data_IF_562161900782
#
_entry.id   IF_562161900782
#
_cell.length_a   1.000
_cell.length_b   1.000
_cell.length_c   1.000
_cell.angle_alpha   90.00
_cell.angle_beta   90.00
_cell.angle_gamma   90.00
#
_symmetry.space_group_name_H-M   'P 1'
#
loop_
_entity.id
_entity.type
_entity.pdbx_description
1 polymer ?
#
# COMPACT_ATOMS: atom_id res chain seq x y z
N UNK A 1 -35.45 -12.86 5.92
CA UNK A 1 -34.62 -13.82 5.32
C UNK A 1 -33.38 -14.30 5.54
N UNK A 2 -32.91 -14.96 6.28
CA UNK A 2 -31.68 -15.29 6.91
C UNK A 2 -31.05 -16.00 6.04
N UNK A 3 -30.02 -15.57 4.69
CA UNK A 3 -29.55 -16.65 3.80
C UNK A 3 -28.50 -17.18 4.41
N UNK A 4 -27.75 -18.34 4.28
CA UNK A 4 -26.81 -19.48 4.16
C UNK A 4 -25.42 -18.75 4.54
N UNK A 5 -25.79 -17.51 3.87
CA UNK A 5 -24.66 -16.78 3.81
C UNK A 5 -24.33 -15.35 5.09
N UNK A 6 -25.39 -15.28 5.30
CA UNK A 6 -25.16 -14.46 6.78
C UNK A 6 -23.96 -13.81 7.08
N UNK A 7 -23.85 -15.57 7.61
CA UNK A 7 -22.98 -15.37 8.73
C UNK A 7 -21.50 -15.29 8.26
N UNK A 8 -21.34 -15.48 7.10
CA UNK A 8 -20.29 -15.39 5.94
C UNK A 8 -19.84 -13.81 5.26
N UNK A 9 -20.66 -13.18 5.89
CA UNK A 9 -20.68 -12.00 5.39
C UNK A 9 -19.46 -11.04 5.99
N UNK A 10 -18.28 -10.17 5.82
CA UNK A 10 -17.90 -9.48 6.19
C UNK A 10 -19.13 -8.17 6.73
N UNK A 11 -18.98 -7.94 7.87
CA UNK A 11 -19.32 -7.00 8.57
C UNK A 11 -19.27 -5.85 8.47
N UNK A 12 -17.68 -5.93 7.98
CA UNK A 12 -16.72 -4.60 8.28
C UNK A 12 -17.22 -4.16 7.09
N UNK A 13 -17.91 -2.39 7.45
CA UNK A 13 -18.16 -1.62 5.99
C UNK A 13 -17.06 -1.57 4.98
N UNK A 14 -16.78 -1.98 4.22
CA UNK A 14 -15.50 -1.94 3.19
C UNK A 14 -16.36 -1.04 1.90
N UNK A 15 -15.36 0.23 1.35
CA UNK A 15 -15.79 0.74 -0.15
C UNK A 15 -13.71 0.61 -0.72
N UNK A 16 -13.83 0.53 -1.64
CA UNK A 16 -13.16 0.72 -2.65
C UNK A 16 -13.30 2.05 -3.53
N UNK A 17 -12.02 2.72 -3.10
CA UNK A 17 -12.28 3.84 -3.90
C UNK A 17 -10.54 4.07 -5.09
N UNK A 18 -10.26 4.51 -6.24
CA UNK A 18 -8.76 5.34 -6.44
C UNK A 18 -8.75 6.51 -5.65
N UNK A 19 -7.79 6.53 -5.33
CA UNK A 19 -6.62 7.49 -5.27
C UNK A 19 -5.52 7.54 -5.42
N UNK A 20 -4.42 8.70 -5.60
CA UNK A 20 -3.74 9.28 -6.17
C UNK A 20 -2.29 8.62 -5.20
N UNK A 21 -0.69 8.76 -5.80
CA UNK A 21 0.04 8.94 -4.80
C UNK A 21 0.02 10.51 -4.51
N UNK A 22 -0.15 11.70 -4.85
CA UNK A 22 -0.42 12.79 -4.61
C UNK A 22 -1.07 12.68 -3.11
N UNK A 23 -2.72 12.16 -2.93
CA UNK A 23 -3.09 11.91 -1.74
C UNK A 23 -2.39 11.33 -0.50
N UNK A 24 -1.66 10.32 -1.13
CA UNK A 24 -0.78 9.29 -0.19
C UNK A 24 0.57 9.95 0.50
N UNK A 25 0.73 10.97 -0.44
CA UNK A 25 1.89 11.65 0.18
C UNK A 25 1.34 13.29 1.04
N UNK A 26 0.19 13.29 0.62
CA UNK A 26 -0.46 14.43 1.77
C UNK A 26 -0.68 14.23 3.26
N UNK A 27 -1.12 12.26 3.27
CA UNK A 27 -1.19 12.27 4.77
C UNK A 27 0.34 11.75 5.25
N UNK A 28 1.04 11.12 4.32
CA UNK A 28 2.75 10.73 4.73
C UNK A 28 2.96 12.23 5.54
N UNK A 29 2.64 13.03 5.02
CA UNK A 29 3.31 14.61 5.39
C UNK A 29 2.58 15.21 6.64
N UNK A 30 1.47 15.04 6.78
CA UNK A 30 0.68 15.26 7.74
C UNK A 30 0.99 14.60 9.33
N UNK A 31 1.63 13.36 8.62
CA UNK A 31 1.64 12.11 10.03
C UNK A 31 0.45 11.72 9.97
N UNK A 32 -0.85 11.56 9.09
CA UNK A 32 -2.10 10.83 9.57
C UNK A 32 -2.25 9.50 9.74
N UNK A 33 -0.99 8.98 9.05
CA UNK A 33 -1.13 7.45 8.83
C UNK A 33 -0.18 7.27 10.23
N UNK A 34 -1.10 5.63 10.73
CA UNK A 34 -0.65 5.12 11.77
C UNK A 34 -0.07 3.54 11.40
N UNK A 35 1.04 3.18 11.31
CA UNK A 35 1.96 1.87 11.12
C UNK A 35 1.75 0.53 11.87
N UNK A 36 1.69 1.39 13.40
CA UNK A 36 1.95 0.62 14.91
C UNK A 36 0.75 -0.52 14.89
N UNK A 37 0.01 -1.11 14.08
CA UNK A 37 -0.72 -2.27 14.46
C UNK A 37 -0.15 -3.19 14.57
N UNK A 38 -0.35 -3.95 15.60
CA UNK A 38 0.25 -5.30 16.24
C UNK A 38 0.64 -6.03 15.66
N UNK A 39 -0.15 -6.31 14.55
CA UNK A 39 -0.28 -7.50 13.84
C UNK A 39 0.75 -7.10 12.67
N UNK A 40 1.23 -6.58 12.87
CA UNK A 40 2.01 -5.83 11.52
C UNK A 40 3.33 -6.70 11.81
N UNK A 41 4.63 -6.77 10.94
CA UNK A 41 5.60 -6.90 10.90
C UNK A 41 6.34 -5.55 10.83
N UNK A 42 7.88 -5.09 11.12
CA UNK A 42 8.44 -3.99 10.82
C UNK A 42 8.35 -4.03 8.90
N UNK A 43 9.44 -2.98 8.53
CA UNK A 43 9.70 -2.39 7.29
C UNK A 43 11.19 -3.71 7.11
N UNK A 44 10.62 -4.66 6.20
CA UNK A 44 11.78 -5.68 5.70
C UNK A 44 12.34 -5.64 3.92
N UNK A 45 11.44 -4.58 3.67
CA UNK A 45 11.65 -4.53 2.27
C UNK A 45 13.10 -4.06 1.56
N UNK A 46 13.83 -4.81 1.06
CA UNK A 46 15.38 -4.15 0.72
C UNK A 46 15.11 -3.48 -0.74
N UNK A 47 16.25 -2.68 -0.90
CA UNK A 47 16.23 -2.43 -2.26
C UNK A 47 15.85 -2.51 -3.55
N UNK A 48 15.79 -4.32 -3.91
CA UNK A 48 14.87 -4.92 -4.91
C UNK A 48 13.76 -4.60 -4.84
N UNK A 49 13.25 -5.28 -3.76
CA UNK A 49 11.61 -4.84 -3.88
C UNK A 49 11.06 -3.46 -3.70
N UNK A 50 11.80 -2.45 -3.30
CA UNK A 50 11.50 -1.37 -3.22
C UNK A 50 11.46 -0.50 -4.57
N UNK A 51 12.40 -0.77 -5.61
CA UNK A 51 12.89 -0.56 -7.01
C UNK A 51 11.58 -1.44 -7.85
N UNK A 52 11.33 -2.35 -7.57
CA UNK A 52 9.95 -3.29 -8.30
C UNK A 52 9.20 -2.42 -7.55
N UNK A 53 8.69 -1.72 -6.57
CA UNK A 53 7.52 -1.30 -6.68
C UNK A 53 7.15 -0.10 -7.09
N UNK A 54 8.30 1.01 -7.39
CA UNK A 54 8.70 2.64 -7.37
C UNK A 54 8.24 2.30 -9.06
N UNK A 55 8.87 1.43 -9.80
CA UNK A 55 8.96 1.02 -10.99
C UNK A 55 7.75 0.41 -11.69
N UNK A 56 6.96 -0.38 -10.87
CA UNK A 56 5.54 -1.42 -11.34
C UNK A 56 4.47 0.49 -10.83
N UNK A 57 4.96 0.66 -10.15
CA UNK A 57 3.87 2.17 -10.14
C UNK A 57 3.84 3.13 -11.10
N UNK A 58 4.90 3.54 -11.40
CA UNK A 58 5.31 4.53 -12.45
C UNK A 58 4.82 3.92 -13.73
N UNK A 59 5.15 2.58 -14.14
CA UNK A 59 4.50 1.81 -15.27
C UNK A 59 3.22 1.44 -15.38
N UNK A 60 2.46 2.42 -14.24
CA UNK A 60 0.84 2.34 -14.18
C UNK A 60 0.05 0.75 -14.36
N UNK A 61 0.77 -0.11 -13.64
CA UNK A 61 0.47 -1.59 -13.51
C UNK A 61 0.02 -1.33 -11.72
N UNK A 62 -1.20 -1.73 -11.44
CA UNK A 62 -1.85 -2.25 -10.12
C UNK A 62 -0.64 -3.27 -9.22
N UNK A 63 -0.52 -2.30 -7.81
CA UNK A 63 0.68 -2.31 -7.41
C UNK A 63 0.17 -3.43 -5.79
N UNK A 64 -1.46 -3.31 -5.97
CA UNK A 64 -1.92 -4.24 -5.00
C UNK A 64 -3.10 -3.61 -3.91
N UNK A 65 -3.71 -3.94 -3.67
CA UNK A 65 -4.76 -2.73 -2.92
C UNK A 65 -4.06 -2.27 -1.54
N UNK A 66 -4.19 -0.85 -1.31
CA UNK A 66 -3.67 -0.35 0.01
C UNK A 66 -5.18 -0.67 1.03
N UNK A 67 -5.34 -1.12 1.92
CA UNK A 67 -6.10 -1.19 3.43
C UNK A 67 -5.80 -0.13 4.36
N UNK A 68 -7.27 0.56 4.60
CA UNK A 68 -6.65 1.71 5.74
C UNK A 68 -8.30 1.32 6.60
N UNK A 69 -8.02 1.55 7.83
CA UNK A 69 -9.37 1.73 8.98
C UNK A 69 -9.32 3.63 9.28
N UNK A 70 -10.41 4.21 9.04
CA UNK A 70 -10.18 5.22 9.55
C UNK A 70 -11.46 4.78 11.19
N UNK A 71 -10.46 5.24 11.72
CA UNK A 71 -11.01 5.79 13.50
C UNK A 71 -12.15 6.59 13.70
N UNK A 72 -12.93 6.51 14.45
CA UNK A 72 -13.84 7.35 15.02
C UNK A 72 -12.82 8.50 15.82
N UNK A 73 -13.41 9.94 15.92
CA UNK A 73 -12.48 11.60 15.88
C UNK A 73 -12.29 11.17 17.72
N UNK A 74 -12.78 10.50 18.13
CA UNK A 74 -12.68 10.09 20.02
C UNK A 74 -11.40 9.22 19.98
N UNK A 75 -10.91 8.29 19.44
CA UNK A 75 -10.04 7.35 19.57
C UNK A 75 -8.57 8.04 18.95
N UNK A 76 -8.35 8.93 18.32
CA UNK A 76 -7.21 9.45 17.75
C UNK A 76 -6.04 9.55 19.02
N UNK A 77 -4.87 8.90 18.65
CA UNK A 77 -3.66 9.23 19.42
C UNK A 77 -3.23 10.40 18.32
N UNK A 78 -3.44 11.50 19.08
CA UNK A 78 -2.31 12.72 18.54
C UNK A 78 -3.24 12.92 17.13
N UNK A 79 -2.65 13.20 15.88
CA UNK A 79 -2.76 13.52 14.94
C UNK A 79 -2.92 12.07 13.33
N UNK A 80 -2.65 10.95 14.18
CA UNK A 80 -2.77 9.90 13.26
C UNK A 80 -4.06 9.33 13.24
N UNK A 81 -5.05 9.48 12.13
CA UNK A 81 -6.63 9.18 12.62
C UNK A 81 -6.57 8.06 11.47
N UNK A 82 -5.75 7.67 10.82
CA UNK A 82 -5.63 6.23 9.57
C UNK A 82 -4.74 5.60 9.95
N UNK A 83 -5.45 3.98 10.13
CA UNK A 83 -4.57 3.04 10.77
C UNK A 83 -4.79 2.25 9.16
N UNK A 84 -3.22 1.78 9.03
CA UNK A 84 -3.13 0.97 8.07
C UNK A 84 -3.28 -0.31 8.32
N UNK A 85 -4.06 -1.10 7.92
CA UNK A 85 -4.41 -2.90 7.84
C UNK A 85 -3.73 -2.94 7.01
N UNK A 86 -3.71 -2.74 5.80
CA UNK A 86 -2.60 -3.90 4.80
C UNK A 86 -1.95 -2.78 3.84
N UNK A 87 -0.58 -3.02 3.27
CA UNK A 87 0.04 -1.74 2.59
C UNK A 87 1.51 -1.45 3.37
N UNK A 88 1.69 -1.63 4.84
CA UNK A 88 2.87 -0.70 5.34
C UNK A 88 4.02 -0.98 4.46
N UNK A 89 4.86 -1.71 3.86
CA UNK A 89 5.58 -2.19 3.22
C UNK A 89 5.85 -0.86 2.35
N UNK A 90 4.85 -1.08 0.81
CA UNK A 90 4.60 0.15 0.00
C UNK A 90 4.37 1.39 0.52
N UNK A 91 3.57 2.04 1.61
CA UNK A 91 3.18 3.37 2.45
C UNK A 91 4.81 3.51 2.67
N UNK A 92 5.67 2.90 3.23
CA UNK A 92 7.12 2.87 3.99
C UNK A 92 8.06 3.18 2.65
N UNK A 93 8.01 2.54 1.91
CA UNK A 93 8.52 3.04 0.50
C UNK A 93 8.24 4.40 -0.14
N UNK A 94 7.10 4.64 -0.54
CA UNK A 94 6.70 5.93 -0.94
C UNK A 94 6.83 7.26 0.10
N UNK A 95 7.08 7.03 1.54
CA UNK A 95 7.37 7.42 2.32
C UNK A 95 8.97 8.10 2.24
N UNK A 96 9.80 6.71 2.68
CA UNK A 96 11.66 7.21 2.06
C UNK A 96 11.28 7.57 0.56
N UNK A 97 10.72 7.36 -0.59
CA UNK A 97 11.01 8.04 -1.67
C UNK A 97 10.62 9.70 -1.87
N UNK A 98 9.69 10.11 -1.11
CA UNK A 98 9.50 11.35 -1.12
C UNK A 98 10.14 11.94 -0.23
N UNK A 99 11.24 11.67 0.65
CA UNK A 99 11.96 11.89 1.19
C UNK A 99 13.64 12.36 1.14
N UNK A 100 13.55 11.69 -0.17
CA UNK A 100 14.92 11.78 -0.83
C UNK A 100 15.86 10.19 -0.10
N UNK A 101 15.50 9.31 0.41
CA UNK A 101 16.12 8.19 1.30
C UNK A 101 16.41 7.24 0.20
N UNK A 102 15.52 6.95 -0.66
CA UNK A 102 15.61 5.76 -1.40
C UNK A 102 15.46 6.71 -3.10
N UNK A 103 15.84 6.13 -4.06
CA UNK A 103 15.92 6.38 -5.46
C UNK A 103 15.14 5.97 -6.41
N UNK A 104 14.62 6.11 -7.52
CA UNK A 104 13.68 5.32 -8.43
C UNK A 104 15.24 4.79 -9.92
N UNK A 105 14.81 3.90 -10.02
CA UNK A 105 16.02 2.91 -11.05
C UNK A 105 15.49 3.68 -12.25
N UNK A 106 16.32 4.19 -12.88
CA UNK A 106 16.27 4.42 -14.34
C UNK A 106 17.27 3.19 -15.40
N UNK A 107 16.57 3.28 -16.52
CA UNK A 107 17.32 2.55 -17.87
C UNK A 107 18.84 2.87 -17.91
N UNK A 108 18.78 3.87 -17.67
CA UNK A 108 20.39 4.30 -17.67
C UNK A 108 21.95 3.30 -16.70
N UNK A 109 21.28 2.95 -15.75
CA UNK A 109 21.54 2.32 -14.13
C UNK A 109 21.52 3.57 -13.12
N UNK A 110 21.43 4.46 -13.28
CA UNK A 110 21.56 5.70 -12.60
C UNK A 110 20.01 5.80 -11.83
N UNK A 111 20.10 6.45 -11.09
CA UNK A 111 18.67 6.88 -9.94
C UNK A 111 18.39 8.29 -10.31
N UNK A 112 17.18 8.82 -10.15
CA UNK A 112 16.58 10.04 -9.20
C UNK A 112 15.94 10.11 -8.34
N UNK A 113 15.98 10.93 -7.57
CA UNK A 113 15.31 10.76 -6.29
C UNK A 113 13.98 12.22 -6.33
N UNK A 114 13.12 12.18 -5.71
CA UNK A 114 11.89 13.56 -5.91
C UNK A 114 12.05 14.13 -5.43
N UNK A 115 12.94 14.58 -4.18
CA UNK A 115 13.26 16.34 -4.60
C UNK A 115 14.02 16.80 -6.06
N UNK A 116 14.76 15.72 -6.77
CA UNK A 116 14.94 16.15 -7.89
C UNK A 116 14.37 16.54 -8.93
N UNK A 117 13.31 15.81 -9.18
CA UNK A 117 11.81 15.98 -9.58
C UNK A 117 11.63 17.74 -10.28
N UNK A 118 11.65 17.47 -11.59
CA UNK A 118 11.29 18.70 -12.07
C UNK A 118 9.39 19.02 -11.76
N UNK A 119 8.83 20.25 -11.98
CA UNK A 119 7.30 20.49 -11.02
C UNK A 119 6.55 19.76 -12.27
N UNK A 120 6.92 19.20 -13.48
CA UNK A 120 6.40 18.40 -14.43
C UNK A 120 6.44 16.96 -14.03
N UNK A 121 7.60 16.61 -13.85
CA UNK A 121 7.57 15.01 -12.94
C UNK A 121 6.74 14.67 -11.60
N UNK A 122 6.84 15.84 -10.79
CA UNK A 122 6.64 15.70 -9.41
C UNK A 122 5.02 15.69 -9.31
N UNK A 123 4.11 16.29 -11.15
CA UNK A 123 2.79 16.71 -10.91
C UNK A 123 2.68 15.48 -11.46
N UNK A 124 3.13 14.50 -12.51
CA UNK A 124 3.31 13.28 -13.02
C UNK A 124 2.96 12.26 -12.14
N UNK A 125 4.34 11.98 -10.96
CA UNK A 125 4.75 10.81 -10.44
C UNK A 125 2.95 11.03 -9.30
N UNK A 126 2.97 12.37 -8.95
CA UNK A 126 1.54 12.00 -7.75
C UNK A 126 0.21 11.77 -8.03
N UNK A 127 0.06 12.45 -9.85
CA UNK A 127 -1.20 12.10 -10.03
C UNK A 127 -1.08 10.37 -10.40
N UNK A 128 -0.18 9.34 -10.02
CA UNK A 128 -0.50 7.93 -10.53
C UNK A 128 -1.49 7.36 -9.53
N UNK A 129 -2.37 6.78 -10.11
CA UNK A 129 -3.24 5.57 -9.41
C UNK A 129 -2.92 4.91 -8.53
N UNK A 130 -3.78 4.73 -7.17
CA UNK A 130 -3.74 3.89 -6.76
C UNK A 130 -4.74 3.41 -6.05
N UNK A 131 -5.17 2.03 -5.74
CA UNK A 131 -6.56 1.24 -5.45
C UNK A 131 -6.72 1.08 -3.57
N UNK A 132 -7.42 2.00 -3.24
CA UNK A 132 -7.79 1.58 -1.37
C UNK A 132 -9.14 1.58 -1.27
N UNK A 133 -8.65 0.72 -0.15
CA UNK A 133 -9.73 0.10 0.28
C UNK A 133 -10.01 0.79 1.79
N UNK A 134 -10.92 1.08 2.15
CA UNK A 134 -11.53 1.55 3.71
C UNK A 134 -12.16 0.97 3.93
N UNK A 135 -11.98 0.63 5.19
CA UNK A 135 -12.53 -0.08 6.02
C UNK A 135 -13.79 1.14 7.04
N UNK A 136 -14.66 1.31 7.28
CA UNK A 136 -15.51 2.37 8.22
C UNK A 136 -15.96 1.52 9.26
N UNK A 137 -15.65 2.09 10.53
CA UNK A 137 -15.87 1.39 11.89
C UNK A 137 -15.66 -0.01 12.26
N UNK A 138 -14.62 -0.23 11.50
CA UNK A 138 -14.29 -1.88 12.01
C UNK A 138 -13.32 -1.79 13.14
N UNK A 139 -14.09 -3.04 13.67
CA UNK A 139 -13.27 -3.64 15.02
C UNK A 139 -11.53 -4.23 14.96
N UNK A 140 -11.15 -4.24 15.79
CA UNK A 140 -9.90 -5.02 15.49
C UNK A 140 -10.30 -6.06 15.15
N UNK A 141 -11.28 -6.97 15.40
CA UNK A 141 -11.19 -8.13 14.79
C UNK A 141 -11.63 -8.16 13.20
N UNK A 142 -12.35 -7.06 12.95
CA UNK A 142 -12.49 -7.13 11.58
C UNK A 142 -11.08 -7.13 10.45
N UNK A 143 -10.44 -5.81 11.16
CA UNK A 143 -8.80 -5.05 10.86
C UNK A 143 -7.80 -6.85 10.90
N UNK A 144 -7.96 -7.38 11.76
CA UNK A 144 -7.54 -8.90 11.87
C UNK A 144 -7.86 -9.96 11.22
N UNK A 145 -8.69 -10.11 10.90
CA UNK A 145 -9.52 -11.15 9.52
C UNK A 145 -8.87 -10.78 8.03
N UNK A 146 -9.09 -9.02 8.10
CA UNK A 146 -8.89 -8.61 6.57
C UNK A 146 -7.14 -9.11 6.85
N UNK A 147 -6.52 -8.63 7.71
CA UNK A 147 -5.02 -8.68 7.63
C UNK A 147 -4.68 -10.36 7.46
N UNK A 148 -5.10 -11.03 7.90
CA UNK A 148 -4.95 -12.52 7.84
C UNK A 148 -4.75 -12.89 6.43
N UNK A 149 -5.97 -12.47 6.28
CA UNK A 149 -6.79 -13.16 4.70
C UNK A 149 -6.35 -12.98 3.58
N UNK A 150 -6.28 -11.94 3.63
CA UNK A 150 -4.91 -11.09 2.68
C UNK A 150 -3.54 -11.66 2.62
N UNK A 151 -2.94 -11.80 3.86
CA UNK A 151 -1.74 -12.05 3.59
C UNK A 151 -1.51 -13.95 3.71
N UNK A 152 -2.21 -14.35 4.40
CA UNK A 152 -1.38 -15.90 4.59
C UNK A 152 -3.03 -16.92 4.09
N UNK A 153 -4.28 -16.36 3.31
CA UNK A 153 -5.16 -17.59 2.66
C UNK A 153 -4.32 -17.84 1.42
N UNK A 154 -3.67 -17.01 0.63
CA UNK A 154 -3.38 -17.45 -1.02
C UNK A 154 -2.35 -18.62 -1.18
N UNK A 155 -2.13 -18.98 -1.89
CA UNK A 155 -0.97 -20.27 -2.20
C UNK A 155 0.03 -19.50 -2.95
N UNK A 156 1.36 -18.99 -2.07
CA UNK A 156 2.34 -18.83 -3.49
C UNK A 156 2.87 -19.44 -4.13
N UNK A 157 2.82 -18.33 -5.41
CA UNK A 157 3.73 -18.80 -6.78
C UNK A 157 4.81 -19.86 -6.44
N UNK A 158 5.15 -20.68 -7.08
CA UNK A 158 6.12 -21.68 -6.76
C UNK A 158 7.62 -20.81 -7.81
N UNK A 159 8.58 -21.19 -6.94
CA UNK A 159 9.79 -20.06 -8.19
C UNK A 159 9.84 -21.33 -9.52
N UNK A 160 9.66 -22.05 -9.75
CA UNK A 160 9.82 -22.61 -11.04
C UNK A 160 8.64 -21.59 -11.84
N UNK A 161 7.85 -22.10 -11.53
CA UNK A 161 6.20 -20.80 -12.47
C UNK A 161 6.95 -19.58 -12.19
N UNK A 162 7.61 -18.64 -11.71
CA UNK A 162 8.21 -17.62 -11.89
C UNK A 162 9.09 -17.85 -12.67
N UNK A 163 10.01 -18.88 -13.33
CA UNK A 163 10.82 -18.21 -13.38
C UNK A 163 10.65 -19.01 -15.23
N UNK A 164 9.16 -19.90 -15.11
CA UNK A 164 8.63 -20.34 -16.14
C UNK A 164 8.25 -18.75 -17.33
N UNK A 165 7.45 -18.18 -16.60
CA UNK A 165 7.01 -16.49 -16.63
C UNK A 165 8.19 -15.72 -17.18
N UNK A 166 8.82 -15.87 -16.55
CA UNK A 166 10.34 -14.49 -16.79
C UNK A 166 10.80 -14.98 -18.22
N UNK A 167 11.17 -16.39 -18.32
CA UNK A 167 11.34 -16.91 -19.35
C UNK A 167 10.76 -16.91 -20.81
N UNK A 168 9.00 -16.28 -20.79
CA UNK A 168 8.20 -16.13 -21.93
C UNK A 168 8.38 -14.31 -22.02
N UNK A 169 9.35 -13.90 -20.95
CA UNK A 169 9.12 -12.09 -21.45
C UNK A 169 10.44 -11.79 -21.80
N UNK A 170 11.26 -12.63 -22.05
CA UNK A 170 12.53 -13.16 -23.29
C UNK A 170 12.40 -13.13 -24.27
#
# INVERSE_FOLDING_TARGET
MNTRFENMRNLAKTVTSPTTVGSIHHWLTGDALDFDAPYQRGYVWTQKEQDEYLTTLLAGYPTGIICIAEGKETEFKEFKWIEVVDGKQRLTTLKLFFEGKIGLPLTSGERVFFPDFTPVESRAFRNVGINLLRMDNASERDKLNFFYRVNFMGVPQSPEHRAKVEGMMK
#
